data_IF_287094203285
#
_entry.id   IF_287094203285
#
_cell.length_a   1.000
_cell.length_b   1.000
_cell.length_c   1.000
_cell.angle_alpha   90.00
_cell.angle_beta   90.00
_cell.angle_gamma   90.00
#
_symmetry.space_group_name_H-M   'P 1'
#
loop_
_entity.id
_entity.type
_entity.pdbx_description
1 polymer ?
#
# COMPACT_ATOMS: atom_id res chain seq x y z
N UNK A 1 -13.40 -21.82 -3.53
CA UNK A 1 -12.57 -20.48 -4.07
C UNK A 1 -12.96 -19.68 -4.85
N UNK A 2 -12.95 -18.56 -5.35
CA UNK A 2 -13.62 -17.76 -6.04
C UNK A 2 -12.40 -17.67 -7.16
N UNK A 3 -12.71 -17.68 -8.92
CA UNK A 3 -11.03 -17.55 -9.70
C UNK A 3 -10.68 -16.47 -9.31
N UNK A 4 -11.27 -15.28 -8.66
CA UNK A 4 -11.04 -13.64 -8.63
C UNK A 4 -9.80 -14.17 -7.83
N UNK A 5 -10.19 -14.44 -6.35
CA UNK A 5 -9.72 -14.85 -5.03
C UNK A 5 -8.01 -15.54 -5.33
N UNK A 6 -8.37 -16.67 -6.08
CA UNK A 6 -7.11 -17.44 -6.85
C UNK A 6 -6.44 -16.62 -7.57
N UNK A 7 -6.40 -15.44 -8.34
CA UNK A 7 -5.89 -14.96 -9.18
C UNK A 7 -4.78 -13.90 -8.39
N UNK A 8 -5.99 -13.16 -7.76
CA UNK A 8 -4.97 -12.29 -6.27
C UNK A 8 -4.06 -12.86 -5.61
N UNK A 9 -4.40 -13.92 -5.02
CA UNK A 9 -3.90 -14.56 -4.22
C UNK A 9 -2.29 -15.26 -4.90
N UNK A 10 -2.68 -16.01 -5.69
CA UNK A 10 -1.17 -15.96 -7.60
C UNK A 10 -0.34 -14.86 -7.27
N UNK A 11 -1.15 -14.13 -7.63
CA UNK A 11 -0.26 -12.70 -8.63
C UNK A 11 0.29 -12.01 -7.34
N UNK A 12 -0.41 -12.27 -6.10
CA UNK A 12 0.79 -10.97 -4.65
C UNK A 12 1.17 -12.05 -4.90
N UNK A 13 1.70 -13.30 -4.50
CA UNK A 13 2.64 -14.91 -4.14
C UNK A 13 3.69 -14.48 -5.27
N UNK A 14 3.41 -14.35 -6.34
CA UNK A 14 4.59 -14.13 -7.79
C UNK A 14 5.47 -13.09 -7.55
N UNK A 15 4.56 -11.84 -7.08
CA UNK A 15 4.78 -10.34 -7.16
C UNK A 15 5.97 -10.43 -5.83
N UNK A 16 5.32 -10.80 -4.62
CA UNK A 16 6.70 -10.51 -3.36
C UNK A 16 7.63 -11.56 -3.80
N UNK A 17 7.78 -12.75 -4.44
CA UNK A 17 8.72 -13.86 -4.57
C UNK A 17 10.06 -13.54 -5.84
N UNK A 18 9.00 -12.97 -6.92
CA UNK A 18 10.05 -12.62 -7.88
C UNK A 18 9.75 -11.08 -8.61
N UNK A 19 9.23 -10.30 -7.42
CA UNK A 19 9.31 -8.76 -8.36
C UNK A 19 8.27 -8.60 -9.44
N UNK A 20 8.13 -7.09 -9.42
CA UNK A 20 6.87 -6.52 -10.37
C UNK A 20 7.68 -6.95 -11.92
N UNK A 21 8.73 -6.41 -12.27
CA UNK A 21 9.41 -7.09 -13.82
C UNK A 21 9.58 -8.53 -14.33
N UNK A 22 9.59 -9.24 -13.52
CA UNK A 22 10.02 -11.02 -14.03
C UNK A 22 8.21 -11.89 -13.65
N UNK A 23 7.75 -10.76 -13.49
CA UNK A 23 6.03 -11.75 -13.12
C UNK A 23 5.12 -11.13 -14.56
N UNK A 24 4.57 -11.97 -15.35
CA UNK A 24 4.14 -11.75 -16.35
C UNK A 24 2.74 -12.19 -15.82
N UNK A 25 1.34 -11.80 -17.00
CA UNK A 25 -0.01 -11.90 -17.12
C UNK A 25 -0.02 -14.17 -17.24
N UNK A 26 0.69 -14.23 -17.94
CA UNK A 26 0.52 -15.83 -18.61
C UNK A 26 1.03 -16.33 -17.52
N UNK A 27 1.92 -16.28 -16.93
CA UNK A 27 2.68 -16.92 -15.38
C UNK A 27 1.56 -17.08 -14.28
N UNK A 28 0.95 -15.70 -14.32
CA UNK A 28 -0.48 -15.53 -13.40
C UNK A 28 -1.38 -16.50 -13.59
N UNK A 29 -1.66 -16.46 -14.97
CA UNK A 29 -3.04 -17.52 -15.65
C UNK A 29 -2.19 -19.03 -15.43
N UNK A 30 -1.58 -19.48 -15.84
CA UNK A 30 -1.08 -20.83 -15.69
C UNK A 30 -1.12 -21.55 -14.19
N UNK A 31 -0.38 -20.44 -13.46
CA UNK A 31 -0.38 -20.60 -12.01
C UNK A 31 -1.79 -20.79 -11.00
N UNK A 32 -2.58 -19.78 -11.58
CA UNK A 32 -3.38 -19.66 -10.52
C UNK A 32 -4.95 -20.52 -11.57
N UNK A 33 -4.41 -21.73 -12.30
CA UNK A 33 -5.49 -22.33 -13.15
C UNK A 33 -6.42 -21.94 -13.82
N UNK A 34 -6.04 -20.40 -14.21
CA UNK A 34 -7.26 -19.66 -15.01
C UNK A 34 -7.24 -19.39 -16.43
N UNK A 35 -8.15 -18.84 -17.06
CA UNK A 35 -7.54 -18.34 -18.59
C UNK A 35 -7.01 -16.75 -18.23
N UNK A 36 -6.23 -16.49 -19.12
CA UNK A 36 -5.62 -15.03 -19.22
C UNK A 36 -6.68 -14.03 -19.67
N UNK A 37 -7.82 -14.53 -20.79
CA UNK A 37 -8.99 -13.35 -20.58
C UNK A 37 -9.86 -13.66 -19.32
N UNK A 38 -9.84 -15.11 -18.41
CA UNK A 38 -10.58 -14.54 -17.09
C UNK A 38 -9.77 -13.29 -16.36
N UNK A 39 -8.36 -13.30 -16.43
CA UNK A 39 -7.79 -12.24 -15.54
C UNK A 39 -8.44 -10.82 -15.95
N UNK A 40 -8.10 -10.56 -17.35
CA UNK A 40 -8.31 -9.80 -17.96
C UNK A 40 -9.70 -8.96 -17.68
N UNK A 41 -10.93 -10.13 -16.90
CA UNK A 41 -12.17 -8.98 -16.78
C UNK A 41 -12.08 -8.83 -15.06
N UNK A 42 -10.73 -8.88 -14.58
CA UNK A 42 -10.71 -8.64 -13.04
C UNK A 42 -9.68 -6.95 -13.19
N UNK A 43 -8.45 -7.48 -13.83
CA UNK A 43 -7.39 -6.46 -13.93
C UNK A 43 -7.57 -6.10 -15.76
N UNK A 44 -7.14 -4.91 -15.70
CA UNK A 44 -7.08 -4.32 -17.29
C UNK A 44 -5.43 -4.74 -17.64
N UNK A 45 -4.47 -4.95 -16.44
CA UNK A 45 -3.20 -4.69 -17.06
C UNK A 45 -2.68 -5.09 -16.19
N UNK A 46 -0.89 -5.54 -15.79
CA UNK A 46 0.46 -5.65 -15.02
C UNK A 46 -0.23 -4.67 -13.79
N UNK A 47 0.01 -3.17 -14.42
CA UNK A 47 -0.13 -2.17 -13.83
C UNK A 47 -1.00 -2.20 -12.84
N UNK A 48 -2.56 -2.08 -13.24
CA UNK A 48 -3.90 -2.56 -12.35
C UNK A 48 -3.85 -3.19 -11.45
N UNK A 49 -3.18 -4.31 -11.54
CA UNK A 49 -3.51 -5.55 -10.81
C UNK A 49 -1.78 -4.94 -9.46
N UNK A 50 -1.21 -4.81 -9.92
CA UNK A 50 0.25 -4.10 -9.19
C UNK A 50 -0.46 -3.02 -8.34
N UNK A 51 -1.02 -1.76 -8.72
CA UNK A 51 -1.65 -1.09 -8.09
C UNK A 51 -2.77 -1.46 -6.77
N UNK A 52 -3.46 -2.45 -7.27
CA UNK A 52 -4.12 -2.77 -6.04
C UNK A 52 -3.82 -3.60 -5.17
N UNK A 53 -2.94 -4.01 -5.18
CA UNK A 53 -1.71 -4.27 -4.28
C UNK A 53 -0.92 -3.55 -2.87
N UNK A 54 -1.11 -2.60 -4.00
CA UNK A 54 -0.18 -1.38 -2.91
C UNK A 54 -1.58 -0.44 -2.46
N UNK A 55 -2.61 -0.69 -2.87
CA UNK A 55 -3.51 0.20 -2.23
C UNK A 55 -4.45 -1.31 -0.84
N UNK A 56 -4.48 -2.16 -1.18
CA UNK A 56 -4.71 -3.48 0.13
C UNK A 56 -3.58 -2.99 0.62
N UNK A 57 -2.43 -2.77 1.26
CA UNK A 57 -0.94 -2.56 2.00
C UNK A 57 -1.22 -1.21 2.27
N UNK A 58 -1.91 -0.27 1.53
CA UNK A 58 -2.66 1.08 2.72
C UNK A 58 -3.48 0.58 3.40
N UNK A 59 -4.43 0.24 2.95
CA UNK A 59 -5.73 -0.25 3.75
C UNK A 59 -5.14 -1.02 4.73
N UNK A 60 -4.61 -2.01 4.91
CA UNK A 60 -4.00 -2.66 6.38
C UNK A 60 -3.06 -1.70 7.02
N UNK A 61 -2.29 -0.88 6.82
CA UNK A 61 -1.58 0.67 7.57
C UNK A 61 -2.51 1.30 7.88
N UNK A 62 -3.60 2.04 7.22
CA UNK A 62 -5.09 2.55 8.15
C UNK A 62 -5.71 1.86 9.00
N UNK A 63 -5.96 1.20 8.57
CA UNK A 63 -6.79 0.16 9.66
C UNK A 63 -6.03 -0.30 11.11
N UNK A 64 -4.90 -0.58 10.65
CA UNK A 64 -3.89 -0.55 12.05
C UNK A 64 -3.58 0.68 12.86
N UNK A 65 -3.63 1.46 12.05
CA UNK A 65 -3.48 2.95 12.83
C UNK A 65 -5.00 3.53 13.63
N UNK A 66 -5.96 3.30 13.05
CA UNK A 66 -7.40 3.93 13.36
C UNK A 66 -7.79 2.76 14.35
N UNK A 67 -7.35 1.80 14.45
CA UNK A 67 -7.36 0.63 15.96
C UNK A 67 -6.74 1.55 16.90
N UNK A 68 -5.88 2.29 17.27
CA UNK A 68 -4.92 2.53 18.43
C UNK A 68 -5.39 4.23 18.79
N UNK A 69 -6.25 4.63 17.54
CA UNK A 69 -6.72 5.95 17.64
C UNK A 69 -8.08 6.20 18.51
N UNK A 70 -8.38 5.07 19.01
CA UNK A 70 -9.40 4.69 20.67
C UNK A 70 -8.30 5.17 21.65
N UNK A 71 -7.31 5.35 22.17
CA UNK A 71 -6.72 5.52 23.32
C UNK A 71 -6.56 7.00 23.79
N UNK A 72 -6.90 6.74 25.23
CA UNK A 72 -7.37 7.99 26.35
C UNK A 72 -5.12 8.84 26.30
N UNK A 73 -4.54 8.50 25.09
CA UNK A 73 -3.43 9.35 25.35
C UNK A 73 -3.18 10.45 24.59
N UNK A 74 -2.46 10.90 25.47
CA UNK A 74 -1.99 12.93 24.91
C UNK A 74 -2.09 12.83 23.38
N UNK A 75 -2.49 13.83 22.19
CA UNK A 75 -2.40 13.76 20.88
C UNK A 75 -0.69 13.39 20.45
N UNK A 76 0.16 14.36 21.24
CA UNK A 76 1.10 14.28 20.98
C UNK A 76 1.81 12.68 20.96
N UNK A 77 1.51 11.70 21.65
CA UNK A 77 2.08 10.55 22.34
C UNK A 77 1.48 9.78 20.81
N UNK A 78 -0.41 10.24 20.31
CA UNK A 78 -0.64 9.07 19.64
C UNK A 78 -0.14 9.31 18.46
N UNK A 79 0.26 10.74 18.30
CA UNK A 79 1.15 10.94 17.07
C UNK A 79 2.11 10.11 16.50
N UNK A 80 3.31 10.26 17.36
CA UNK A 80 4.51 9.58 17.66
C UNK A 80 4.23 8.29 17.38
N UNK A 81 3.77 7.65 18.03
CA UNK A 81 3.25 6.25 18.04
C UNK A 81 2.51 6.06 16.48
N UNK A 82 1.76 6.78 16.00
CA UNK A 82 1.62 5.91 14.76
C UNK A 82 2.16 6.47 13.51
N UNK A 83 3.29 7.47 14.22
CA UNK A 83 4.10 7.42 12.51
C UNK A 83 5.70 6.65 12.61
N UNK A 84 5.56 5.92 14.38
CA UNK A 84 6.32 4.67 14.45
C UNK A 84 6.29 3.36 13.78
N UNK A 85 4.60 3.28 14.07
CA UNK A 85 4.04 2.06 13.77
C UNK A 85 4.07 2.03 11.83
N UNK A 86 3.88 3.54 11.12
CA UNK A 86 4.02 3.38 10.22
C UNK A 86 5.38 3.22 9.13
N UNK A 87 6.47 3.82 9.82
CA UNK A 87 7.38 3.07 9.90
C UNK A 87 7.81 1.48 9.87
N UNK A 88 7.62 1.02 11.45
CA UNK A 88 7.91 -0.61 11.36
C UNK A 88 6.87 -1.41 9.88
N UNK A 89 5.63 -0.85 9.51
CA UNK A 89 4.60 -1.49 8.69
C UNK A 89 5.59 -1.29 7.18
N UNK A 90 5.77 -0.50 6.85
CA UNK A 90 6.78 -0.38 5.55
C UNK A 90 8.06 -1.00 5.55
N UNK A 91 8.69 -0.99 6.75
CA UNK A 91 10.06 -1.87 6.82
C UNK A 91 9.43 -3.32 7.11
N UNK A 92 8.37 -3.90 7.30
CA UNK A 92 7.95 -5.44 7.20
C UNK A 92 7.26 -5.25 5.94
N UNK A 93 6.40 -5.11 5.29
CA UNK A 93 5.85 -4.74 3.83
C UNK A 93 6.61 -5.81 3.09
N UNK A 94 6.19 -7.04 2.38
CA UNK A 94 7.24 -7.79 1.42
C UNK A 94 6.71 -7.22 0.11
N UNK A 95 6.03 -6.57 0.01
CA UNK A 95 5.25 -6.03 -1.09
C UNK A 95 6.39 -4.44 -1.74
N UNK A 96 6.61 -3.41 -0.59
CA UNK A 96 7.38 -2.61 -0.16
C UNK A 96 8.99 -2.81 -0.45
N UNK A 97 9.35 -4.14 0.17
CA UNK A 97 10.29 -4.82 0.42
C UNK A 97 11.09 -4.95 -1.70
N UNK A 98 10.21 -5.57 -1.82
CA UNK A 98 10.18 -5.98 -3.49
C UNK A 98 10.11 -4.47 -4.53
N UNK A 99 9.40 -3.68 -4.35
CA UNK A 99 9.48 -2.15 -4.45
C UNK A 99 10.79 -1.94 -4.94
N UNK A 100 11.48 -1.75 -3.16
CA UNK A 100 12.71 -0.98 -2.93
C UNK A 100 13.37 -1.58 -3.67
N UNK A 101 13.51 -3.08 -3.84
CA UNK A 101 15.07 -3.66 -4.65
C UNK A 101 14.72 -3.31 -6.39
N UNK A 102 13.65 -3.71 -6.83
CA UNK A 102 13.80 -2.98 -8.09
C UNK A 102 14.06 -1.51 -8.59
N UNK A 103 13.47 -0.88 -7.54
CA UNK A 103 14.20 0.23 -8.08
C UNK A 103 15.90 0.53 -7.63
N UNK A 104 16.09 -0.17 -6.77
CA UNK A 104 17.66 -0.45 -6.77
C UNK A 104 18.38 -0.93 -7.89
N UNK A 105 17.72 -2.13 -9.22
CA UNK A 105 17.78 -2.72 -10.05
C UNK A 105 17.53 -1.92 -11.37
N UNK A 106 16.88 -0.26 -11.30
CA UNK A 106 16.96 0.57 -12.20
C UNK A 106 15.55 0.27 -13.22
N UNK A 107 14.26 0.11 -12.14
CA UNK A 107 12.95 -0.01 -12.31
C UNK A 107 12.31 1.15 -11.37
N UNK A 108 11.95 1.98 -13.08
CA UNK A 108 11.75 3.55 -12.87
C UNK A 108 10.40 3.57 -12.67
N UNK A 109 9.55 2.53 -13.20
CA UNK A 109 8.46 2.22 -12.92
C UNK A 109 8.17 1.46 -11.33
N UNK A 110 8.59 1.34 -10.88
CA UNK A 110 8.30 1.28 -9.37
C UNK A 110 8.81 1.98 -8.56
N UNK A 111 9.10 2.98 -8.98
CA UNK A 111 9.55 4.58 -8.53
C UNK A 111 7.95 5.05 -8.68
N UNK A 112 7.34 5.10 -9.69
CA UNK A 112 5.49 5.19 -9.56
C UNK A 112 5.08 4.53 -8.58
N UNK A 113 4.81 3.64 -8.38
CA UNK A 113 4.06 2.63 -7.58
C UNK A 113 4.63 3.31 -6.06
N UNK A 114 5.77 3.56 -5.57
CA UNK A 114 6.34 3.85 -4.60
C UNK A 114 5.53 5.02 -4.30
N UNK A 115 5.61 5.90 -5.20
CA UNK A 115 5.00 7.34 -5.28
C UNK A 115 3.77 7.41 -4.63
N UNK A 116 3.27 6.60 -5.70
CA UNK A 116 1.60 6.78 -5.17
C UNK A 116 1.30 5.93 -3.85
N UNK A 117 2.11 5.33 -3.37
CA UNK A 117 1.85 5.01 -1.64
C UNK A 117 2.36 5.67 -0.86
N UNK A 118 3.44 6.86 -1.52
CA UNK A 118 4.10 7.29 -0.50
C UNK A 118 3.31 8.97 -0.56
N UNK A 119 2.13 9.49 -1.67
CA UNK A 119 1.26 10.50 -1.59
C UNK A 119 0.25 9.62 -1.18
N UNK A 120 -0.51 9.04 -0.78
CA UNK A 120 -1.61 8.46 -0.20
C UNK A 120 -1.19 8.60 1.35
N UNK A 121 -0.08 8.37 1.76
CA UNK A 121 -0.07 8.05 2.83
C UNK A 121 0.64 9.88 3.56
N UNK A 122 0.50 10.55 3.13
CA UNK A 122 0.84 12.32 3.25
C UNK A 122 -0.39 12.82 3.43
N UNK A 123 -1.41 12.34 2.16
CA UNK A 123 -2.61 12.44 2.33
C UNK A 123 -3.70 12.25 3.44
N UNK A 124 -3.30 11.02 4.06
CA UNK A 124 -4.15 10.62 4.99
C UNK A 124 -3.44 11.00 6.34
N UNK A 125 -2.47 11.31 6.66
CA UNK A 125 -1.65 12.22 7.94
C UNK A 125 -2.54 13.84 7.67
N UNK A 126 -2.25 14.32 6.64
CA UNK A 126 -3.18 15.75 6.68
C UNK A 126 -4.29 15.89 6.66
N UNK A 127 -5.29 14.80 6.33
CA UNK A 127 -6.29 14.60 6.58
C UNK A 127 -6.55 14.60 8.37
N UNK A 128 -5.72 14.01 8.92
CA UNK A 128 -6.02 13.39 10.63
C UNK A 128 -5.70 14.45 10.85
N UNK A 129 -4.54 15.23 10.96
CA UNK A 129 -3.95 16.70 11.17
C UNK A 129 -5.21 18.02 11.22
N UNK A 130 -5.46 17.93 10.29
CA UNK A 130 -6.27 18.72 9.93
C UNK A 130 -7.64 18.79 10.63
N UNK A 131 -8.34 17.31 10.88
CA UNK A 131 -9.21 16.92 11.97
C UNK A 131 -9.15 17.61 13.51
N UNK A 132 -8.02 17.15 13.62
CA UNK A 132 -7.42 17.66 14.96
C UNK A 132 -6.96 19.32 15.06
N UNK A 133 -7.13 20.28 14.10
CA UNK A 133 -6.84 21.45 14.25
C UNK A 133 -8.70 21.53 14.61
N UNK A 134 -9.59 20.75 13.19
CA UNK A 134 -11.28 21.63 13.54
C UNK A 134 -11.53 21.14 15.00
N UNK A 135 -11.32 19.93 15.82
CA UNK A 135 -11.23 19.68 17.11
C UNK A 135 -10.88 20.82 18.00
N UNK A 136 -10.01 21.41 17.75
CA UNK A 136 -9.36 22.66 18.63
C UNK A 136 -8.09 21.59 19.36
N UNK A 137 -7.91 20.49 19.03
CA UNK A 137 -6.60 19.77 19.72
C UNK A 137 -5.32 20.41 19.75
N UNK A 138 -4.98 20.71 18.25
CA UNK A 138 -3.84 21.56 17.93
C UNK A 138 -4.32 23.03 16.94
N UNK A 139 -2.96 23.77 17.67
CA UNK A 139 -3.11 25.12 16.75
C UNK A 139 -3.01 24.87 15.53
N UNK A 140 -3.72 26.06 14.86
CA UNK A 140 -3.49 26.26 12.98
C UNK A 140 -2.56 26.24 12.71
N UNK A 141 -2.22 25.26 11.86
CA UNK A 141 -1.04 25.40 11.15
C UNK A 141 -1.48 24.84 9.61
N UNK A 142 -0.25 25.25 9.22
CA UNK A 142 -0.16 24.65 7.54
C UNK A 142 -0.04 22.88 7.87
N UNK A 143 -1.17 22.26 7.54
CA UNK A 143 -0.89 20.79 7.41
C UNK A 143 -0.55 20.35 5.96
N UNK A 144 0.05 20.99 4.66
CA UNK A 144 0.48 20.89 3.97
C UNK A 144 2.11 20.11 3.87
N UNK A 145 2.50 18.98 3.66
CA UNK A 145 3.61 17.95 3.82
C UNK A 145 4.36 18.26 2.87
N UNK A 146 5.05 19.00 2.22
CA UNK A 146 5.68 19.18 0.74
C UNK A 146 7.28 18.42 1.08
#
# INVERSE_FOLDING_TARGET
>A
MDKKEAVINTARDLFQKYGYKKVSMDEIAKTSGVTKKTIYTYFKDKDSMFLYFIEEELQKMKRKIEKKNNSDLPFIEVVATNLYDMLIFRKNSMLISTISKEIKNGNDKCCDFLKVYDDEILSYIEEKINLEIKKGNIKKCDAHLT
#
